data_IF_129080127250
#
_entry.id   IF_129080127250
#
_cell.length_a   1.000
_cell.length_b   1.000
_cell.length_c   1.000
_cell.angle_alpha   90.00
_cell.angle_beta   90.00
_cell.angle_gamma   90.00
#
_symmetry.space_group_name_H-M   'P 1'
#
loop_
_entity.id
_entity.type
_entity.pdbx_description
1 polymer ?
#
# COMPACT_ATOMS: atom_id res chain seq x y z
N UNK A 1 10.69 14.15 -20.11
CA UNK A 1 9.11 14.21 -20.09
C UNK A 1 8.96 13.78 -18.69
N UNK A 2 8.02 14.27 -18.03
CA UNK A 2 8.14 13.95 -16.57
C UNK A 2 6.14 13.12 -16.31
N UNK A 3 6.42 11.92 -15.59
CA UNK A 3 5.40 11.19 -15.36
C UNK A 3 4.62 11.40 -14.31
N UNK A 4 4.92 12.44 -13.75
CA UNK A 4 4.38 12.89 -12.56
C UNK A 4 3.46 14.34 -13.34
N UNK A 5 3.64 14.84 -14.10
CA UNK A 5 2.78 16.32 -14.86
C UNK A 5 1.63 15.09 -15.50
N UNK A 6 0.42 15.07 -14.26
CA UNK A 6 -0.82 14.49 -14.54
C UNK A 6 -1.66 15.44 -16.35
N UNK A 7 -1.41 16.88 -16.85
CA UNK A 7 -1.43 17.07 -17.76
C UNK A 7 -0.63 16.40 -18.92
N UNK A 8 0.63 16.20 -19.03
CA UNK A 8 1.10 15.82 -19.66
C UNK A 8 1.21 14.93 -20.47
N UNK A 9 0.86 13.68 -19.00
CA UNK A 9 0.30 12.20 -19.10
C UNK A 9 -1.27 12.39 -19.96
N UNK A 10 -2.47 13.39 -19.57
CA UNK A 10 -3.53 13.31 -20.79
C UNK A 10 -3.25 14.05 -21.92
N UNK A 11 -2.28 14.32 -22.22
CA UNK A 11 -1.82 15.23 -23.69
C UNK A 11 -1.39 13.85 -24.58
N UNK A 12 -0.77 13.11 -23.98
CA UNK A 12 -0.05 11.79 -24.20
C UNK A 12 -1.14 10.94 -24.72
N UNK A 13 -2.34 10.75 -23.84
CA UNK A 13 -3.52 9.57 -24.02
C UNK A 13 -4.72 10.35 -25.19
N UNK A 14 -4.17 11.09 -24.99
CA UNK A 14 -5.57 11.89 -26.20
C UNK A 14 -4.55 11.69 -27.81
N UNK A 15 -3.34 11.89 -27.53
CA UNK A 15 -2.66 11.77 -28.67
C UNK A 15 -2.85 10.21 -29.18
N UNK A 16 -2.37 9.37 -28.25
CA UNK A 16 -2.52 7.58 -28.76
C UNK A 16 -3.96 7.75 -29.26
N UNK A 17 -4.99 8.54 -28.24
CA UNK A 17 -6.53 7.90 -28.97
C UNK A 17 -6.70 8.28 -30.23
N UNK A 18 -6.13 9.71 -30.27
CA UNK A 18 -6.76 10.39 -31.66
C UNK A 18 -5.84 9.33 -33.50
N UNK A 19 -4.28 8.85 -33.04
CA UNK A 19 -3.57 8.04 -33.83
C UNK A 19 -3.99 6.52 -33.80
N UNK A 20 -4.56 5.84 -33.15
CA UNK A 20 -4.70 4.55 -32.92
C UNK A 20 -6.07 4.03 -32.11
N UNK A 21 -6.79 5.33 -32.07
CA UNK A 21 -8.04 4.36 -31.62
C UNK A 21 -8.41 4.38 -29.83
N UNK A 22 -9.31 3.66 -29.36
CA UNK A 22 -9.71 3.55 -28.00
C UNK A 22 -8.87 3.06 -27.49
N UNK A 23 -7.98 2.98 -26.14
CA UNK A 23 -7.25 2.23 -25.27
C UNK A 23 -7.57 1.51 -24.70
N UNK A 24 -7.32 0.08 -24.64
CA UNK A 24 -8.19 -0.85 -23.87
C UNK A 24 -7.33 -1.19 -22.58
N UNK A 25 -5.86 -1.44 -22.95
CA UNK A 25 -5.03 -1.19 -21.40
C UNK A 25 -3.64 -0.26 -21.29
N UNK A 26 -4.10 -0.02 -20.29
CA UNK A 26 -3.08 1.13 -19.64
C UNK A 26 -2.44 0.48 -17.91
N UNK A 27 -0.70 0.20 -17.78
CA UNK A 27 -0.87 0.12 -16.58
C UNK A 27 0.96 0.26 -16.91
N UNK A 28 1.73 0.88 -15.85
CA UNK A 28 2.46 1.25 -15.05
C UNK A 28 3.49 0.17 -15.04
N UNK A 29 3.00 -0.65 -14.25
CA UNK A 29 3.61 -1.79 -13.59
C UNK A 29 4.80 -1.45 -12.69
N UNK A 30 3.89 -0.04 -11.86
CA UNK A 30 4.79 0.40 -10.59
C UNK A 30 3.54 1.05 -9.70
N UNK A 31 4.13 0.35 -8.60
CA UNK A 31 2.97 0.44 -7.67
C UNK A 31 2.97 2.08 -6.96
N UNK A 32 4.05 3.01 -7.12
CA UNK A 32 4.06 4.60 -7.73
C UNK A 32 2.93 5.22 -7.87
N UNK A 33 2.51 4.60 -8.98
CA UNK A 33 1.71 5.41 -10.31
C UNK A 33 0.34 4.96 -10.20
N UNK A 34 0.07 3.47 -9.28
CA UNK A 34 -1.08 2.98 -9.21
C UNK A 34 -2.28 4.13 -9.18
N UNK A 35 -2.34 5.46 -8.70
CA UNK A 35 -3.37 6.11 -8.52
C UNK A 35 -3.54 6.61 -9.85
N UNK A 36 -2.45 7.29 -10.48
CA UNK A 36 -2.59 8.26 -11.72
C UNK A 36 -2.81 6.94 -12.63
N UNK A 37 -2.46 5.95 -12.83
CA UNK A 37 -3.01 4.79 -13.97
C UNK A 37 -4.42 4.87 -13.35
N UNK A 38 -5.23 4.59 -12.37
CA UNK A 38 -6.28 4.75 -12.10
C UNK A 38 -7.46 5.87 -12.43
N UNK A 39 -6.70 6.81 -12.65
CA UNK A 39 -7.31 8.32 -12.81
C UNK A 39 -7.75 8.38 -14.77
N UNK A 40 -6.37 8.33 -15.09
CA UNK A 40 -6.28 8.00 -16.65
C UNK A 40 -7.27 7.12 -17.21
N UNK A 41 -7.85 5.70 -16.58
CA UNK A 41 -8.26 4.91 -16.96
C UNK A 41 -9.56 5.65 -16.59
N UNK A 42 -9.75 5.96 -15.87
CA UNK A 42 -11.37 6.41 -15.51
C UNK A 42 -11.68 7.87 -16.65
N UNK A 43 -10.94 8.76 -17.07
CA UNK A 43 -10.60 9.86 -17.25
C UNK A 43 -10.93 9.54 -19.37
N UNK A 44 -10.12 8.58 -19.44
CA UNK A 44 -10.36 7.45 -20.98
C UNK A 44 -11.37 6.59 -20.82
N UNK A 45 -11.87 6.46 -19.57
CA UNK A 45 -12.99 5.02 -19.61
C UNK A 45 -12.53 4.10 -20.33
N UNK A 46 -11.32 3.74 -19.66
CA UNK A 46 -10.32 2.39 -19.90
C UNK A 46 -11.20 1.68 -18.83
N UNK A 47 -11.11 0.04 -19.32
CA UNK A 47 -12.11 -0.67 -18.45
C UNK A 47 -11.46 -1.79 -18.13
N UNK A 48 -10.36 -1.85 -18.62
CA UNK A 48 -9.44 -2.96 -17.46
C UNK A 48 -8.55 -2.26 -16.89
N UNK A 49 -8.84 -3.24 -15.31
CA UNK A 49 -7.70 -2.82 -14.12
C UNK A 49 -8.95 -1.78 -13.14
N UNK A 50 -8.05 -1.14 -11.80
CA UNK A 50 -8.82 -0.67 -10.94
C UNK A 50 -9.03 1.13 -11.91
N UNK A 51 -10.11 1.82 -11.76
CA UNK A 51 -10.15 2.85 -11.64
C UNK A 51 -10.12 3.92 -10.30
N UNK A 52 -10.52 5.12 -10.22
CA UNK A 52 -10.26 5.99 -9.15
C UNK A 52 -11.05 5.45 -8.52
N UNK A 53 -12.30 5.24 -8.53
CA UNK A 53 -13.46 4.47 -7.02
C UNK A 53 -13.29 3.57 -6.47
N UNK A 54 -11.91 2.67 -7.20
CA UNK A 54 -11.45 1.50 -6.44
C UNK A 54 -10.10 1.42 -6.29
N UNK A 55 -9.37 2.17 -6.47
CA UNK A 55 -7.54 2.41 -6.25
C UNK A 55 -7.10 2.48 -4.84
N UNK A 56 -8.20 3.03 -3.98
CA UNK A 56 -8.02 3.22 -2.50
C UNK A 56 -8.13 1.89 -2.22
N UNK A 57 -8.79 1.10 -2.11
CA UNK A 57 -9.29 -0.20 -1.76
C UNK A 57 -7.40 -1.07 -2.27
N UNK A 58 -7.15 -0.99 -2.70
CA UNK A 58 -5.56 -1.75 -2.84
C UNK A 58 -4.40 -1.24 -2.57
N UNK A 59 -4.58 0.20 -2.53
CA UNK A 59 -3.24 0.83 -2.63
C UNK A 59 -3.22 1.89 -0.88
N UNK A 60 -4.40 1.96 -0.23
CA UNK A 60 -4.35 1.92 1.22
C UNK A 60 -4.39 1.02 2.37
N UNK A 61 -3.72 1.07 2.83
CA UNK A 61 -3.30 -0.23 3.80
C UNK A 61 -4.33 0.05 4.48
N UNK A 62 -5.32 0.70 4.98
CA UNK A 62 -6.63 0.40 6.08
C UNK A 62 -7.39 0.34 5.16
N UNK A 63 -7.65 0.96 4.13
CA UNK A 63 -8.54 0.35 2.66
C UNK A 63 -8.57 -0.89 2.43
N UNK A 64 -7.76 -1.53 2.43
CA UNK A 64 -7.17 -2.99 2.14
C UNK A 64 -7.35 -4.21 3.18
N UNK A 65 -7.44 -3.57 4.46
CA UNK A 65 -7.55 -4.38 5.35
C UNK A 65 -8.47 -4.14 5.59
N UNK A 66 -9.68 -3.85 5.88
CA UNK A 66 -11.09 -3.44 5.73
C UNK A 66 -11.84 -4.19 4.59
N UNK A 67 -11.18 -4.84 3.00
CA UNK A 67 -11.52 -5.31 2.20
C UNK A 67 -11.34 -6.82 2.87
N UNK A 68 -10.38 -6.93 3.49
CA UNK A 68 -9.15 -8.32 4.00
C UNK A 68 -10.29 -8.77 5.22
N UNK A 69 -10.92 -7.87 5.79
CA UNK A 69 -11.78 -8.06 7.06
C UNK A 69 -13.51 -8.61 6.63
N UNK A 70 -13.94 -8.39 5.24
CA UNK A 70 -15.03 -8.37 4.83
C UNK A 70 -14.63 -9.83 4.36
N UNK A 71 -13.70 -10.12 3.61
CA UNK A 71 -13.49 -11.10 3.22
C UNK A 71 -13.38 -13.08 4.28
N UNK A 72 -13.32 -12.08 5.30
CA UNK A 72 -12.90 -13.05 6.46
C UNK A 72 -11.25 -13.48 6.42
N UNK A 73 -10.55 -12.91 6.12
CA UNK A 73 -9.28 -12.85 6.70
C UNK A 73 -8.72 -12.35 7.72
N UNK A 74 -8.05 -12.77 8.49
CA UNK A 74 -7.41 -12.09 9.66
C UNK A 74 -6.25 -11.00 9.41
N UNK A 75 -6.04 -9.89 9.68
CA UNK A 75 -5.66 -9.03 9.52
C UNK A 75 -4.79 -8.10 10.90
N UNK A 76 -3.40 -7.74 11.08
CA UNK A 76 -3.16 -6.99 12.54
C UNK A 76 -4.35 -6.26 13.05
N UNK A 77 -4.63 -6.45 14.11
CA UNK A 77 -5.45 -5.22 15.08
C UNK A 77 -5.07 -3.86 14.32
N UNK A 78 -5.65 -2.41 13.75
CA UNK A 78 -5.16 -1.11 13.66
C UNK A 78 -5.63 0.05 13.95
N UNK A 79 -5.02 1.17 13.81
CA UNK A 79 -5.58 2.44 14.08
C UNK A 79 -4.95 3.11 13.66
N UNK A 80 -5.95 4.14 12.83
CA UNK A 80 -5.11 5.57 12.19
C UNK A 80 -4.65 6.35 13.33
N UNK A 81 -3.03 6.89 12.44
CA UNK A 81 -2.58 7.68 13.47
C UNK A 81 -2.93 9.21 13.43
N UNK A 82 -3.79 9.81 14.27
CA UNK A 82 -4.67 10.94 14.52
C UNK A 82 -3.74 11.82 15.70
N UNK A 83 -3.93 11.72 16.73
CA UNK A 83 -3.27 11.98 18.44
C UNK A 83 -2.81 11.24 19.08
N UNK A 84 -1.77 11.55 20.05
CA UNK A 84 -1.22 10.59 20.88
C UNK A 84 -2.13 10.10 22.15
N UNK A 85 -3.05 11.09 22.61
CA UNK A 85 -4.44 10.29 23.41
C UNK A 85 -5.23 9.78 22.45
N UNK A 86 -5.45 9.80 21.55
CA UNK A 86 -6.26 8.91 20.58
C UNK A 86 -5.39 7.42 20.16
N UNK A 87 -4.38 7.32 20.71
CA UNK A 87 -3.27 6.10 20.15
C UNK A 87 -3.83 5.23 21.39
N UNK A 88 -3.26 5.97 22.60
CA UNK A 88 -3.84 5.12 23.80
C UNK A 88 -4.35 4.21 24.17
N UNK A 89 -5.60 4.16 23.77
CA UNK A 89 -6.90 3.00 23.86
C UNK A 89 -6.41 1.77 23.16
N UNK A 90 -5.73 2.03 21.96
CA UNK A 90 -5.73 0.71 20.56
C UNK A 90 -4.36 0.44 21.60
N UNK A 91 -3.24 0.93 22.39
CA UNK A 91 -1.80 0.74 22.82
C UNK A 91 -2.29 -0.19 24.16
N UNK A 92 -3.46 0.23 25.21
CA UNK A 92 -3.71 -0.79 25.85
C UNK A 92 -4.69 -1.99 25.74
N UNK A 93 -4.98 -2.16 24.44
CA UNK A 93 -5.70 -3.62 24.28
C UNK A 93 -3.82 -4.43 23.01
N UNK A 94 -3.61 -3.69 22.73
CA UNK A 94 -2.60 -4.60 21.77
C UNK A 94 -0.86 -5.07 22.48
N UNK A 95 -0.51 -3.61 23.53
CA UNK A 95 0.95 -3.77 23.99
C UNK A 95 1.59 -3.18 23.11
N UNK A 96 2.96 -3.12 23.35
CA UNK A 96 4.33 -2.63 22.37
C UNK A 96 5.21 -4.17 21.89
N UNK A 97 5.97 -4.30 21.45
CA UNK A 97 6.32 -3.08 20.40
C UNK A 97 4.80 -2.83 19.22
N UNK A 98 4.95 -1.25 18.74
CA UNK A 98 3.58 -1.36 17.60
C UNK A 98 4.35 -1.11 16.41
N UNK A 99 3.80 -1.21 15.07
CA UNK A 99 4.57 -0.94 13.69
C UNK A 99 3.81 0.18 13.48
N UNK A 100 4.30 1.14 13.04
CA UNK A 100 3.76 2.95 12.57
C UNK A 100 4.37 2.60 10.89
N UNK A 101 3.41 2.83 10.10
CA UNK A 101 3.36 3.27 8.65
C UNK A 101 3.11 4.17 7.91
N UNK A 102 3.49 4.91 6.60
CA UNK A 102 2.68 5.42 5.99
C UNK A 102 1.20 4.39 5.53
N UNK A 103 0.24 5.16 5.57
CA UNK A 103 -0.95 4.52 4.73
C UNK A 103 -0.93 4.22 3.80
N UNK A 104 -0.67 5.43 2.91
CA UNK A 104 0.03 5.31 1.30
C UNK A 104 1.43 5.34 1.41
N UNK A 105 1.70 3.86 0.92
CA UNK A 105 3.25 4.45 0.75
C UNK A 105 3.75 2.84 0.16
N UNK A 106 5.02 2.24 -0.11
CA UNK A 106 5.47 0.97 -0.64
C UNK A 106 7.20 1.02 0.39
N UNK A 107 7.60 -0.37 -0.43
CA UNK A 107 8.50 -0.71 0.03
C UNK A 107 9.75 -0.76 1.62
N UNK A 108 8.63 -0.90 2.28
CA UNK A 108 8.61 -0.07 3.93
C UNK A 108 9.14 1.10 4.32
N UNK A 109 9.19 2.00 3.73
CA UNK A 109 9.91 3.65 3.75
C UNK A 109 9.22 3.99 5.04
N UNK A 110 9.48 4.82 5.72
CA UNK A 110 9.43 5.59 7.00
C UNK A 110 8.07 4.63 7.98
N UNK A 111 8.72 3.46 7.81
CA UNK A 111 7.96 2.18 8.62
C UNK A 111 9.21 2.41 10.28
N UNK A 112 8.39 2.46 11.14
CA UNK A 112 9.05 2.25 12.89
C UNK A 112 8.76 1.27 13.09
N UNK A 113 8.79 0.62 14.41
CA UNK A 113 8.98 0.00 15.16
C UNK A 113 9.23 0.48 16.41
N UNK A 114 7.80 1.10 17.15
CA UNK A 114 7.62 1.62 18.69
C UNK A 114 7.79 0.56 19.75
N UNK A 115 8.83 0.62 20.13
CA UNK A 115 9.20 -0.34 21.30
C UNK A 115 8.36 -0.28 22.85
N UNK A 116 8.38 0.99 23.26
CA UNK A 116 8.05 1.81 24.19
C UNK A 116 6.92 3.31 24.08
N UNK A 117 6.53 3.89 25.43
CA UNK A 117 6.07 5.26 25.21
C UNK A 117 6.70 6.45 24.86
N UNK A 118 8.49 6.33 24.78
CA UNK A 118 9.55 7.43 24.63
C UNK A 118 9.17 7.55 23.32
N UNK A 119 9.71 6.20 22.65
CA UNK A 119 9.04 5.90 21.07
C UNK A 119 8.44 6.42 20.42
N UNK A 120 7.21 6.34 21.05
CA UNK A 120 5.80 6.74 20.83
C UNK A 120 5.58 8.32 20.42
N UNK A 121 5.88 9.04 21.88
CA UNK A 121 5.88 10.47 21.74
C UNK A 121 6.99 11.11 20.99
N UNK A 122 8.35 10.62 20.77
CA UNK A 122 9.19 11.05 19.40
C UNK A 122 8.07 11.00 18.02
N UNK A 123 8.25 9.61 17.92
CA UNK A 123 7.36 9.49 16.58
C UNK A 123 5.98 10.33 16.61
N UNK A 124 5.22 11.32 17.32
CA UNK A 124 4.11 11.69 17.65
C UNK A 124 5.14 13.68 17.20
N UNK A 125 6.16 13.98 17.69
CA UNK A 125 6.74 15.38 17.69
C UNK A 125 7.69 15.15 16.21
N UNK A 126 8.00 14.04 15.74
CA UNK A 126 8.75 14.17 14.41
C UNK A 126 8.48 13.08 12.73
N UNK A 127 7.46 12.56 13.17
CA UNK A 127 6.41 11.74 11.81
C UNK A 127 6.24 13.09 10.83
N UNK A 128 6.42 12.53 9.66
CA UNK A 128 6.14 13.15 8.22
C UNK A 128 4.47 13.80 8.26
N UNK A 129 4.20 14.61 7.97
CA UNK A 129 2.31 15.49 8.14
C UNK A 129 1.78 14.17 6.44
N UNK A 130 1.93 13.05 6.93
CA UNK A 130 1.20 12.23 6.00
C UNK A 130 0.02 11.73 6.91
N UNK A 131 -0.72 10.60 6.38
CA UNK A 131 -1.77 9.77 7.33
C UNK A 131 -0.56 8.57 7.55
N UNK A 132 -0.90 8.07 8.98
CA UNK A 132 -0.12 7.05 9.39
C UNK A 132 -1.33 5.96 9.53
N UNK A 133 -0.94 4.78 9.57
CA UNK A 133 -1.72 4.19 10.32
C UNK A 133 -0.70 3.07 11.37
N UNK A 134 -0.79 2.65 12.53
CA UNK A 134 -0.51 2.22 13.84
C UNK A 134 -0.89 0.88 13.63
N UNK A 135 -0.41 -0.30 13.85
CA UNK A 135 -0.67 -1.79 13.60
C UNK A 135 0.53 -2.66 14.91
N UNK A 136 -0.41 -3.80 15.36
CA UNK A 136 -0.15 -4.42 16.28
C UNK A 136 1.23 -5.22 15.97
N UNK A 137 2.02 -5.70 16.87
CA UNK A 137 3.23 -6.30 16.30
C UNK A 137 3.11 -7.49 15.97
N UNK A 138 2.73 -8.29 14.43
CA UNK A 138 2.67 -9.67 14.58
C UNK A 138 4.47 -10.45 14.42
N UNK A 139 4.45 -11.50 15.75
CA UNK A 139 5.73 -12.23 14.75
C UNK A 139 4.96 -13.29 13.95
N UNK A 140 6.08 -14.26 13.46
CA UNK A 140 5.90 -15.49 12.54
C UNK A 140 6.93 -15.14 11.35
N UNK A 141 6.76 -15.88 10.37
CA UNK A 141 7.28 -15.84 9.05
C UNK A 141 6.20 -15.02 8.01
N UNK A 142 7.41 -14.30 7.50
CA UNK A 142 6.77 -13.55 6.20
C UNK A 142 6.74 -14.23 4.71
N UNK A 143 5.80 -14.84 4.37
CA UNK A 143 5.76 -15.12 2.99
C UNK A 143 4.37 -14.29 2.26
N UNK A 144 5.08 -14.44 0.69
CA UNK A 144 3.93 -13.43 -0.35
C UNK A 144 3.37 -14.43 -0.50
N UNK A 145 2.26 -13.85 -1.12
CA UNK A 145 1.05 -14.83 -2.00
C UNK A 145 1.23 -14.26 -3.18
N UNK A 146 1.77 -14.82 -3.79
CA UNK A 146 1.81 -13.74 -5.73
C UNK A 146 0.74 -14.86 -6.64
N UNK A 147 0.29 -14.31 -7.75
CA UNK A 147 -0.64 -15.32 -8.26
C UNK A 147 -1.03 -14.31 -9.27
N UNK A 148 -1.84 -15.22 -10.53
CA UNK A 148 -2.45 -14.75 -12.12
C UNK A 148 -4.10 -15.06 -11.41
N UNK A 149 -4.57 -14.14 -11.71
CA UNK A 149 -6.17 -14.21 -11.84
C UNK A 149 -6.96 -14.23 -13.36
N UNK A 150 -8.10 -14.66 -13.59
CA UNK A 150 -8.63 -14.52 -15.26
C UNK A 150 -9.81 -13.01 -14.68
N UNK A 151 -10.55 -12.65 -15.98
CA UNK A 151 -11.14 -11.18 -15.64
C UNK A 151 -12.08 -11.46 -14.98
N UNK A 152 -12.67 -12.42 -14.23
CA UNK A 152 -13.60 -13.01 -13.08
C UNK A 152 -12.92 -12.98 -11.79
N UNK A 153 -11.81 -12.71 -11.45
CA UNK A 153 -11.28 -12.97 -10.83
C UNK A 153 -10.17 -14.55 -10.14
N UNK A 154 -11.08 -15.14 -10.44
CA UNK A 154 -10.52 -16.66 -10.40
C UNK A 154 -8.97 -17.21 -10.35
N UNK A 155 -8.48 -17.49 -9.45
CA UNK A 155 -6.82 -17.85 -9.81
C UNK A 155 -6.68 -18.61 -10.43
N UNK A 156 -5.68 -18.78 -11.95
CA UNK A 156 -5.47 -19.70 -12.59
C UNK A 156 -4.08 -20.23 -12.43
N UNK A 157 -3.11 -19.37 -11.43
CA UNK A 157 -1.96 -19.90 -10.68
C UNK A 157 -1.32 -18.90 -9.23
N UNK A 158 -1.33 -19.91 -8.48
CA UNK A 158 -0.48 -19.06 -7.22
C UNK A 158 0.69 -19.56 -7.01
N UNK A 159 1.66 -18.72 -6.47
CA UNK A 159 2.80 -19.21 -5.59
C UNK A 159 3.11 -17.95 -4.38
N UNK A 160 4.33 -19.01 -3.26
CA UNK A 160 4.17 -18.04 -2.48
C UNK A 160 5.71 -18.02 -2.12
N UNK A 161 6.56 -17.26 -1.53
CA UNK A 161 7.97 -16.84 -1.40
C UNK A 161 8.02 -16.93 -0.18
N UNK A 162 9.18 -17.23 0.51
CA UNK A 162 9.50 -17.39 1.94
C UNK A 162 11.07 -16.03 2.24
N UNK A 163 10.52 -15.19 2.87
CA UNK A 163 11.32 -14.36 3.24
C UNK A 163 11.85 -14.24 4.64
N UNK A 164 13.36 -14.62 4.57
CA UNK A 164 14.01 -15.54 5.88
C UNK A 164 14.47 -13.98 6.81
N UNK A 165 14.27 -12.95 6.18
CA UNK A 165 14.73 -11.65 6.68
C UNK A 165 13.46 -10.47 6.66
N UNK A 166 12.48 -9.83 7.29
CA UNK A 166 12.24 -8.78 7.36
C UNK A 166 11.88 -7.78 6.08
N UNK A 167 11.70 -7.22 5.56
CA UNK A 167 11.85 -6.16 4.81
C UNK A 167 12.44 -4.70 5.30
N UNK A 168 11.85 -4.77 6.70
CA UNK A 168 12.01 -3.61 7.27
C UNK A 168 13.23 -3.41 7.91
N UNK A 169 13.94 -5.19 8.12
CA UNK A 169 15.06 -4.93 8.81
C UNK A 169 16.14 -5.06 7.82
N UNK A 170 15.61 -5.31 6.10
CA UNK A 170 16.59 -4.68 5.17
C UNK A 170 16.43 -3.70 5.12
N UNK A 171 15.45 -2.88 5.04
CA UNK A 171 15.39 -1.36 4.25
C UNK A 171 16.25 -0.38 5.50
N UNK A 172 16.11 -0.88 6.64
CA UNK A 172 16.47 -0.52 7.92
C UNK A 172 18.62 -0.69 7.63
N UNK A 173 18.83 -1.81 7.65
CA UNK A 173 19.85 -2.21 7.83
C UNK A 173 20.71 -1.88 6.40
N UNK A 174 20.40 -1.50 5.23
CA UNK A 174 21.01 -1.82 4.14
C UNK A 174 20.99 -2.61 3.56
N UNK A 175 20.58 -3.92 4.05
CA UNK A 175 20.76 -5.22 3.39
C UNK A 175 20.69 -5.78 2.35
N UNK A 176 20.86 -7.16 1.75
CA UNK A 176 20.88 -7.21 0.66
C UNK A 176 19.06 -8.35 0.81
N UNK A 177 18.26 -8.66 -0.22
CA UNK A 177 17.12 -9.29 -0.05
C UNK A 177 17.66 -10.68 -0.57
N UNK A 178 17.32 -11.33 0.07
CA UNK A 178 17.42 -12.94 -0.54
C UNK A 178 15.75 -13.79 -0.22
N UNK A 179 15.40 -14.51 -1.17
CA UNK A 179 14.11 -14.66 -1.05
C UNK A 179 14.47 -16.34 -1.68
#
# INVERSE_FOLDING_TARGET
DNLANYDAMVRAMGYFTHRYGKIDWLESNNEYWLEQDAALRSDFNITTGAKSDFIERIKLKSRMKESYIAAGVPVARHHMVTTLEAALPFLDQVGYPVIVKPDNGCGAEATYKLSNRAELEQFYRTKPPVPYIMEEYITGTIVSFDGVADSHCVPLFYTSNYFPTPIMDIVNTNGDLSY
#
